data_IF_794451885054
#
_entry.id   IF_794451885054
#
_cell.length_a   1.000
_cell.length_b   1.000
_cell.length_c   1.000
_cell.angle_alpha   90.00
_cell.angle_beta   90.00
_cell.angle_gamma   90.00
#
_symmetry.space_group_name_H-M   'P 1'
#
loop_
_entity.id
_entity.type
_entity.pdbx_description
1 polymer ?
#
# COMPACT_ATOMS: atom_id res chain seq x y z
N UNK A 1 -37.29 -0.79 9.51
CA UNK A 1 -36.86 0.24 9.64
C UNK A 1 -37.20 0.66 11.29
N UNK A 2 -38.76 0.69 11.37
CA UNK A 2 -39.76 1.34 12.56
C UNK A 2 -38.90 0.39 13.68
N UNK A 3 -39.05 -0.98 13.58
CA UNK A 3 -38.54 -1.81 14.69
C UNK A 3 -36.85 -1.18 15.12
N UNK A 4 -36.18 -0.88 14.41
CA UNK A 4 -34.82 -0.59 15.05
C UNK A 4 -34.81 0.88 15.65
N UNK A 5 -36.10 1.53 14.87
CA UNK A 5 -35.93 2.84 15.25
C UNK A 5 -36.42 2.72 17.19
N UNK A 6 -37.69 2.05 17.07
CA UNK A 6 -37.81 1.93 18.30
C UNK A 6 -37.02 0.77 19.26
N UNK A 7 -36.42 0.30 19.16
CA UNK A 7 -35.68 -0.19 19.78
C UNK A 7 -34.37 0.56 20.25
N UNK A 8 -33.97 1.63 19.56
CA UNK A 8 -33.08 2.57 19.42
C UNK A 8 -33.34 3.80 20.82
N UNK A 9 -34.59 4.16 20.92
CA UNK A 9 -35.50 5.06 21.97
C UNK A 9 -35.78 4.40 23.04
N UNK A 10 -35.65 3.07 23.34
CA UNK A 10 -36.05 2.50 24.46
C UNK A 10 -34.16 1.93 25.10
N UNK A 11 -33.38 1.75 24.42
CA UNK A 11 -31.88 1.58 24.70
C UNK A 11 -30.81 2.93 25.71
N UNK A 12 -31.67 3.91 24.70
CA UNK A 12 -31.16 5.59 24.74
C UNK A 12 -32.13 6.31 26.00
N UNK A 13 -31.72 5.59 27.26
CA UNK A 13 -32.22 6.12 28.82
C UNK A 13 -31.75 7.64 28.21
N UNK A 14 -30.53 8.22 28.05
CA UNK A 14 -30.57 9.77 28.13
C UNK A 14 -31.62 10.42 27.46
N UNK A 15 -32.16 9.92 26.67
CA UNK A 15 -33.37 10.81 25.72
C UNK A 15 -34.27 11.05 26.53
N UNK A 16 -35.02 10.45 27.54
CA UNK A 16 -35.67 10.16 28.46
C UNK A 16 -35.37 11.62 29.49
N UNK A 17 -34.28 11.72 29.61
CA UNK A 17 -33.84 12.94 30.39
C UNK A 17 -33.84 13.63 29.71
N UNK A 18 -33.34 14.18 28.41
CA UNK A 18 -33.53 15.30 27.17
C UNK A 18 -35.11 16.12 27.12
N UNK A 19 -36.12 14.76 27.37
CA UNK A 19 -37.53 15.20 27.69
C UNK A 19 -38.21 15.90 28.67
N UNK A 20 -37.02 15.83 29.90
CA UNK A 20 -37.59 16.49 31.11
C UNK A 20 -37.01 17.64 31.72
N UNK A 21 -35.36 17.85 30.93
CA UNK A 21 -34.61 19.04 30.99
C UNK A 21 -34.87 19.25 29.79
N UNK A 22 -35.88 20.72 29.99
CA UNK A 22 -36.21 21.57 28.67
C UNK A 22 -35.28 21.56 27.96
N UNK A 23 -34.60 21.41 26.85
CA UNK A 23 -33.47 21.40 25.62
C UNK A 23 -34.58 21.58 24.49
N UNK A 24 -34.32 23.34 24.46
CA UNK A 24 -34.71 24.43 23.40
C UNK A 24 -35.04 23.23 22.31
N UNK A 25 -36.24 22.93 21.42
CA UNK A 25 -36.76 22.27 19.97
C UNK A 25 -35.18 22.28 18.94
N UNK A 26 -35.09 23.70 18.98
CA UNK A 26 -33.86 23.86 17.82
C UNK A 26 -32.36 23.12 18.03
N UNK A 27 -32.25 22.97 19.45
CA UNK A 27 -30.60 22.53 19.72
C UNK A 27 -30.64 20.98 19.72
N UNK A 28 -31.84 20.15 19.77
CA UNK A 28 -32.56 19.08 19.30
C UNK A 28 -32.57 18.93 17.95
N UNK A 29 -33.84 19.46 17.38
CA UNK A 29 -33.31 19.03 16.13
C UNK A 29 -31.92 19.18 15.27
N UNK A 30 -31.04 20.19 16.10
CA UNK A 30 -29.69 20.26 15.46
C UNK A 30 -29.01 18.68 15.97
N UNK A 31 -28.92 18.23 16.75
CA UNK A 31 -28.33 17.00 17.60
C UNK A 31 -28.89 16.02 16.68
N UNK A 32 -30.00 16.07 16.31
CA UNK A 32 -31.06 14.79 15.46
C UNK A 32 -30.46 15.29 13.79
N UNK A 33 -30.44 16.42 13.46
CA UNK A 33 -30.19 16.79 12.41
C UNK A 33 -28.52 16.46 12.18
N UNK A 34 -27.73 16.14 13.18
CA UNK A 34 -25.77 16.33 12.78
C UNK A 34 -26.15 14.70 12.86
N UNK A 35 -26.87 14.15 13.53
CA UNK A 35 -26.62 12.81 13.66
C UNK A 35 -27.28 12.12 12.47
N UNK A 36 -28.75 12.43 11.70
CA UNK A 36 -28.88 12.24 10.10
C UNK A 36 -28.06 12.57 9.22
N UNK A 37 -27.40 13.17 9.44
CA UNK A 37 -26.46 13.57 8.42
C UNK A 37 -25.00 13.08 8.27
N UNK A 38 -24.79 12.66 9.36
CA UNK A 38 -23.54 11.54 10.32
C UNK A 38 -23.93 10.07 9.62
N UNK A 39 -25.12 9.88 9.80
CA UNK A 39 -26.09 8.06 8.88
C UNK A 39 -26.16 8.67 7.44
N UNK A 40 -25.91 9.68 6.99
CA UNK A 40 -26.19 9.58 5.22
C UNK A 40 -25.29 10.10 5.27
N UNK A 41 -23.90 10.24 5.28
CA UNK A 41 -22.48 10.41 4.89
C UNK A 41 -22.33 8.75 4.21
N UNK A 42 -22.62 8.67 2.92
CA UNK A 42 -22.47 7.61 2.25
C UNK A 42 -20.72 7.48 1.70
N UNK A 43 -19.79 6.77 2.24
CA UNK A 43 -18.42 6.68 2.00
C UNK A 43 -18.93 5.78 0.29
N UNK A 44 -18.53 6.81 -0.77
CA UNK A 44 -18.37 5.77 -1.71
C UNK A 44 -16.56 6.18 -2.85
N UNK A 45 -16.12 4.56 -2.70
CA UNK A 45 -14.48 5.40 -3.20
C UNK A 45 -14.81 5.86 -4.00
N UNK A 46 -15.32 5.79 -4.98
CA UNK A 46 -15.36 6.02 -6.60
C UNK A 46 -15.81 7.86 -6.37
N UNK A 47 -15.59 8.23 -5.50
CA UNK A 47 -16.01 9.88 -5.19
C UNK A 47 -14.58 10.43 -5.06
N UNK A 48 -13.46 9.68 -4.67
CA UNK A 48 -11.98 10.04 -4.72
C UNK A 48 -11.53 9.66 -6.58
N UNK A 49 -11.94 8.94 -6.97
CA UNK A 49 -11.36 8.96 -8.76
C UNK A 49 -12.03 10.13 -9.73
N UNK A 50 -10.34 10.66 -10.14
CA UNK A 50 -10.93 11.57 -11.56
C UNK A 50 -11.54 11.25 -12.41
N UNK A 51 -12.33 12.39 -13.11
CA UNK A 51 -12.75 11.43 -14.25
C UNK A 51 -11.98 10.70 -15.35
N UNK A 52 -12.20 9.82 -15.62
CA UNK A 52 -11.82 9.14 -16.84
C UNK A 52 -10.50 8.88 -16.34
N UNK A 53 -10.09 8.13 -14.78
CA UNK A 53 -9.01 7.79 -14.17
C UNK A 53 -8.11 6.68 -15.23
N UNK A 54 -9.20 5.44 -15.72
CA UNK A 54 -8.47 4.21 -15.73
C UNK A 54 -8.60 4.84 -17.32
N UNK A 55 -8.93 5.69 -18.15
CA UNK A 55 -8.34 6.14 -19.81
C UNK A 55 -7.08 6.92 -19.44
N UNK A 56 -6.72 7.63 -18.86
CA UNK A 56 -5.97 8.72 -18.57
C UNK A 56 -5.01 8.48 -18.45
N UNK A 57 -4.43 7.36 -17.45
CA UNK A 57 -3.37 6.82 -16.94
C UNK A 57 -2.60 6.12 -18.07
N UNK A 58 -1.22 7.18 -17.38
CA UNK A 58 -0.24 7.23 -18.75
C UNK A 58 0.66 5.91 -17.57
N UNK A 59 1.88 5.05 -18.66
CA UNK A 59 2.70 4.23 -18.38
C UNK A 59 3.71 4.77 -17.42
N UNK A 60 4.37 6.17 -18.34
CA UNK A 60 5.39 6.92 -18.85
C UNK A 60 6.07 7.11 -17.32
N UNK A 61 4.95 7.53 -16.43
CA UNK A 61 5.76 7.55 -14.81
C UNK A 61 5.35 6.89 -13.77
N UNK A 62 4.99 5.24 -14.50
CA UNK A 62 4.08 4.33 -13.08
C UNK A 62 5.73 4.01 -12.08
N UNK A 63 6.81 3.92 -12.70
CA UNK A 63 7.52 3.29 -11.78
C UNK A 63 8.28 4.60 -10.36
N UNK A 64 7.93 5.62 -10.82
CA UNK A 64 7.92 6.80 -9.38
C UNK A 64 7.25 6.53 -8.56
N UNK A 65 6.08 5.40 -8.57
CA UNK A 65 4.86 5.26 -7.44
C UNK A 65 5.40 4.04 -6.91
N UNK A 66 6.01 3.49 -7.57
CA UNK A 66 6.62 1.80 -6.58
C UNK A 66 8.22 2.43 -5.38
N UNK A 67 7.39 1.92 -4.31
CA UNK A 67 8.53 1.83 -3.24
C UNK A 67 9.54 0.50 -3.54
N UNK A 68 10.81 0.64 -3.90
CA UNK A 68 11.55 -0.13 -4.01
C UNK A 68 13.02 -0.17 -3.32
N UNK A 69 12.85 -1.52 -2.59
CA UNK A 69 13.83 -1.99 -1.66
C UNK A 69 14.96 -2.91 -2.87
N UNK A 70 16.34 -2.24 -2.45
CA UNK A 70 17.93 -3.15 -2.71
C UNK A 70 18.41 -3.50 -1.81
N UNK A 71 18.50 -4.89 -1.38
CA UNK A 71 18.88 -5.71 -0.47
C UNK A 71 20.27 -5.91 -1.01
N UNK A 72 21.64 -5.48 -0.71
CA UNK A 72 22.63 -5.88 -1.15
C UNK A 72 23.97 -5.84 -0.34
N UNK A 73 24.62 -6.91 -0.69
CA UNK A 73 26.17 -6.45 0.31
C UNK A 73 27.24 -5.47 -0.25
N UNK A 74 26.88 -5.21 -1.44
CA UNK A 74 27.71 -4.10 -2.46
C UNK A 74 26.71 -3.61 -3.11
N UNK A 75 26.51 -2.05 -2.80
CA UNK A 75 25.82 -0.99 -2.73
C UNK A 75 26.07 -0.36 -3.70
N UNK A 76 27.39 -0.61 -4.39
CA UNK A 76 27.98 -0.29 -4.95
C UNK A 76 27.88 -0.48 -6.67
N UNK A 77 27.74 -1.73 -6.52
CA UNK A 77 26.86 -2.60 -8.20
C UNK A 77 26.04 -2.17 -8.21
N UNK A 78 25.02 -1.40 -7.54
CA UNK A 78 23.30 -0.82 -8.04
C UNK A 78 23.89 0.78 -8.31
N UNK A 79 23.48 1.27 -9.49
CA UNK A 79 23.29 2.44 -9.74
C UNK A 79 22.22 3.45 -9.02
N UNK A 80 21.91 2.98 -7.52
CA UNK A 80 21.03 3.85 -6.82
C UNK A 80 20.87 4.93 -6.89
N UNK A 81 22.08 6.08 -7.26
CA UNK A 81 21.78 7.28 -7.31
C UNK A 81 21.03 8.01 -8.44
N UNK A 82 21.69 6.89 -9.24
CA UNK A 82 20.79 7.73 -11.13
C UNK A 82 19.66 7.12 -10.86
N UNK A 83 19.20 6.16 -10.62
CA UNK A 83 17.68 5.57 -10.52
C UNK A 83 16.84 7.09 -9.72
N UNK A 84 17.68 7.13 -8.04
CA UNK A 84 16.52 8.10 -7.27
C UNK A 84 16.77 9.33 -8.49
N UNK A 85 17.69 10.23 -8.81
CA UNK A 85 18.08 11.47 -9.88
C UNK A 85 16.80 10.89 -11.02
N UNK A 86 16.39 9.71 -11.49
CA UNK A 86 15.49 9.50 -12.17
C UNK A 86 13.49 9.47 -12.14
N UNK A 87 13.90 9.76 -10.64
CA UNK A 87 12.56 9.74 -9.74
C UNK A 87 11.88 8.75 -8.84
N UNK A 88 12.81 7.63 -8.70
CA UNK A 88 12.40 6.51 -8.25
C UNK A 88 12.42 6.90 -7.10
N UNK A 89 11.68 5.58 -5.81
CA UNK A 89 11.72 5.84 -4.62
C UNK A 89 12.49 4.79 -3.37
N UNK A 90 14.08 4.61 -4.35
CA UNK A 90 14.44 3.91 -3.54
C UNK A 90 14.99 3.58 -2.30
N UNK A 91 15.25 2.62 -1.80
CA UNK A 91 15.59 2.57 -0.40
C UNK A 91 17.04 1.15 -0.30
N UNK A 92 17.57 1.70 0.49
CA UNK A 92 19.37 0.83 0.23
C UNK A 92 19.51 0.26 1.01
N UNK A 93 19.54 -1.04 1.49
CA UNK A 93 19.63 -2.24 2.68
C UNK A 93 21.23 -2.80 2.53
N UNK A 94 22.76 -2.61 3.04
CA UNK A 94 23.60 -3.42 3.01
C UNK A 94 23.33 -4.39 3.44
N UNK A 95 22.50 -4.88 4.29
CA UNK A 95 22.22 -6.64 5.45
C UNK A 95 21.04 -6.04 6.10
N UNK A 96 20.55 -7.37 5.97
CA UNK A 96 19.00 -7.44 6.51
C UNK A 96 18.87 -8.27 7.69
N UNK A 97 18.37 -8.15 8.82
CA UNK A 97 18.01 -9.41 9.50
C UNK A 97 16.68 -10.13 9.35
N UNK A 98 16.39 -11.42 9.68
CA UNK A 98 15.24 -12.19 9.13
C UNK A 98 13.80 -11.44 10.12
N UNK A 99 14.78 -10.63 11.17
CA UNK A 99 13.72 -9.66 11.74
C UNK A 99 12.84 -8.75 11.04
N UNK A 100 13.18 -7.60 10.09
CA UNK A 100 12.92 -6.81 9.73
C UNK A 100 12.14 -7.36 7.87
N UNK A 101 11.86 -8.56 7.85
CA UNK A 101 11.02 -9.10 7.04
C UNK A 101 10.08 -8.17 6.20
N UNK A 102 9.19 -7.65 7.81
CA UNK A 102 8.28 -7.15 7.66
C UNK A 102 8.40 -5.78 7.06
N UNK A 103 9.11 -4.78 6.76
CA UNK A 103 10.06 -3.90 6.88
C UNK A 103 9.80 -4.23 5.29
N UNK A 104 10.73 -5.34 4.53
CA UNK A 104 10.51 -5.65 3.09
C UNK A 104 9.61 -5.80 2.54
N UNK A 105 8.79 -6.71 3.23
CA UNK A 105 7.62 -7.23 2.32
C UNK A 105 6.09 -5.62 2.24
N UNK A 106 6.35 -4.60 2.75
CA UNK A 106 6.06 -3.36 2.89
C UNK A 106 6.23 -2.83 1.23
N UNK A 107 7.42 -2.86 0.79
CA UNK A 107 7.77 -2.93 -0.94
C UNK A 107 7.02 -3.33 -1.52
N UNK A 108 6.74 -2.28 -2.65
CA UNK A 108 6.44 -3.39 -4.15
C UNK A 108 7.45 -3.59 -4.55
N UNK A 109 8.30 -3.37 -5.10
CA UNK A 109 9.53 -4.01 -5.46
C UNK A 109 10.57 -4.47 -5.10
N UNK A 110 11.40 -5.28 -5.15
CA UNK A 110 12.46 -5.76 -4.27
C UNK A 110 13.78 -6.20 -5.23
N UNK A 111 14.85 -5.56 -5.15
CA UNK A 111 15.97 -5.84 -5.97
C UNK A 111 16.65 -6.63 -4.51
N UNK A 112 17.07 -8.15 -5.05
CA UNK A 112 17.95 -9.15 -3.98
C UNK A 112 18.93 -9.50 -4.63
N UNK A 113 20.14 -9.05 -3.74
CA UNK A 113 21.36 -10.49 -4.00
C UNK A 113 20.77 -11.53 -2.78
N UNK A 114 21.65 -12.71 -3.54
CA UNK A 114 21.36 -14.27 -3.56
C UNK A 114 22.17 -14.46 -2.38
N UNK A 115 23.46 -13.57 -2.17
CA UNK A 115 24.50 -13.69 -0.77
C UNK A 115 25.00 -12.51 -0.33
N UNK A 116 25.39 -12.74 0.92
CA UNK A 116 25.61 -11.73 1.53
C UNK A 116 24.82 -10.58 2.67
N UNK A 117 23.60 -10.43 1.97
CA UNK A 117 22.30 -10.20 2.76
C UNK A 117 21.97 -9.88 4.03
N UNK A 118 21.91 -11.22 4.73
CA UNK A 118 21.37 -11.57 5.47
C UNK A 118 22.25 -11.47 6.77
N UNK A 119 22.40 -11.00 7.78
CA UNK A 119 23.67 -10.37 8.89
C UNK A 119 23.82 -12.16 9.50
N UNK A 120 22.90 -12.62 9.93
CA UNK A 120 22.87 -13.99 10.55
C UNK A 120 23.08 -15.21 10.04
N UNK A 121 22.88 -15.18 8.47
CA UNK A 121 23.54 -16.15 7.63
C UNK A 121 23.62 -15.71 6.04
N UNK A 122 25.01 -15.17 6.29
CA UNK A 122 25.31 -14.53 5.06
C UNK A 122 25.81 -15.59 3.94
N UNK A 123 25.34 -17.02 3.87
CA UNK A 123 25.69 -17.79 2.96
C UNK A 123 24.39 -18.47 2.34
N UNK A 124 23.24 -18.48 3.00
CA UNK A 124 22.20 -19.14 2.81
C UNK A 124 20.62 -18.17 3.30
N UNK A 125 20.94 -17.04 4.22
CA UNK A 125 19.84 -16.76 4.42
C UNK A 125 19.23 -15.87 3.24
N UNK A 126 19.80 -15.63 2.07
CA UNK A 126 19.08 -14.99 0.78
C UNK A 126 18.24 -15.43 0.67
N UNK A 127 17.96 -16.99 0.44
CA UNK A 127 17.10 -17.85 0.61
C UNK A 127 15.88 -18.02 1.14
N UNK A 128 16.28 -18.31 2.74
CA UNK A 128 15.27 -18.23 3.64
C UNK A 128 14.40 -16.67 3.36
N UNK A 129 15.11 -15.58 3.11
CA UNK A 129 14.45 -14.10 2.91
C UNK A 129 13.98 -14.30 1.67
N UNK A 130 13.93 -14.92 0.99
CA UNK A 130 13.22 -15.01 -0.76
C UNK A 130 11.77 -15.72 0.24
N UNK A 131 12.20 -16.72 0.86
CA UNK A 131 11.05 -17.85 1.05
C UNK A 131 9.69 -16.92 1.95
N UNK A 132 10.46 -16.15 2.70
CA UNK A 132 9.60 -15.73 3.92
C UNK A 132 8.73 -14.35 3.45
N UNK A 133 9.56 -13.38 2.23
CA UNK A 133 9.54 -12.37 1.51
C UNK A 133 7.82 -13.18 1.14
N UNK A 134 8.07 -14.35 0.25
CA UNK A 134 6.63 -15.13 -0.82
C UNK A 134 5.61 -15.26 0.44
N UNK A 135 6.20 -15.33 1.42
CA UNK A 135 5.10 -15.89 2.82
C UNK A 135 4.20 -14.97 3.16
N UNK A 136 5.22 -13.96 3.57
CA UNK A 136 4.66 -12.58 3.64
C UNK A 136 3.84 -11.67 2.74
N UNK A 137 4.08 -11.45 1.46
CA UNK A 137 3.71 -10.93 0.26
C UNK A 137 4.02 -11.38 -0.62
N UNK A 138 3.04 -12.51 -1.36
CA UNK A 138 2.65 -12.66 -2.31
C UNK A 138 3.24 -12.45 -3.89
N UNK A 139 2.38 -11.28 -3.68
CA UNK A 139 1.96 -10.22 -5.06
C UNK A 139 3.60 -9.30 -4.81
N UNK A 140 4.17 -9.06 -4.05
CA UNK A 140 5.51 -8.52 -4.32
C UNK A 140 6.30 -8.61 -5.48
N UNK A 141 6.74 -7.80 -6.07
CA UNK A 141 7.68 -7.76 -7.23
C UNK A 141 9.40 -8.36 -6.73
N UNK A 142 9.76 -8.90 -6.86
CA UNK A 142 10.96 -9.48 -6.51
C UNK A 142 12.02 -9.90 -7.42
N UNK A 143 13.01 -9.02 -8.47
CA UNK A 143 14.16 -9.10 -8.91
C UNK A 143 15.36 -9.73 -8.15
N UNK A 144 15.76 -11.43 -8.26
CA UNK A 144 16.67 -11.69 -8.54
C UNK A 144 18.27 -11.53 -8.57
N UNK A 145 19.23 -10.87 -8.04
CA UNK A 145 20.25 -10.22 -8.45
C UNK A 145 21.45 -11.29 -7.91
N UNK A 146 22.72 -11.51 -9.06
CA UNK A 146 23.85 -12.38 -9.15
C UNK A 146 25.04 -12.26 -9.83
N UNK A 147 26.26 -11.60 -9.62
CA UNK A 147 26.90 -11.91 -9.82
C UNK A 147 27.93 -12.97 -10.15
N UNK A 148 27.33 -14.27 -9.67
CA UNK A 148 28.35 -15.84 -9.61
C UNK A 148 27.44 -16.40 -11.03
N UNK A 149 28.38 -17.13 -11.88
CA UNK A 149 27.74 -18.19 -13.06
C UNK A 149 27.08 -19.19 -12.20
N UNK A 150 27.31 -20.21 -11.69
CA UNK A 150 27.15 -21.28 -11.25
C UNK A 150 27.13 -21.04 -9.56
N UNK A 151 25.78 -21.62 -9.05
CA UNK A 151 25.34 -21.41 -7.78
C UNK A 151 23.82 -22.61 -7.84
N UNK A 152 24.23 -23.73 -6.85
CA UNK A 152 23.35 -25.24 -7.04
C UNK A 152 22.09 -24.34 -6.17
N UNK A 153 22.08 -23.65 -5.18
CA UNK A 153 20.94 -22.56 -4.80
C UNK A 153 20.35 -21.80 -5.59
N UNK A 154 20.45 -21.41 -6.61
CA UNK A 154 19.98 -20.13 -7.62
C UNK A 154 18.58 -20.76 -8.38
N UNK A 155 18.75 -22.27 -8.55
CA UNK A 155 17.49 -23.46 -8.82
C UNK A 155 16.27 -22.69 -8.00
N UNK A 156 16.40 -22.21 -7.15
CA UNK A 156 15.35 -22.16 -6.14
C UNK A 156 15.18 -20.78 -5.79
N UNK A 157 16.11 -20.54 -6.08
CA UNK A 157 16.01 -18.60 -5.77
C UNK A 157 15.43 -18.42 -7.34
N UNK A 158 15.74 -18.69 -8.17
CA UNK A 158 15.19 -17.86 -9.54
C UNK A 158 13.57 -19.11 -9.67
N UNK A 159 13.18 -19.88 -9.13
CA UNK A 159 11.63 -19.92 -9.06
C UNK A 159 10.64 -19.35 -8.16
N UNK A 160 11.54 -18.70 -7.00
CA UNK A 160 10.72 -17.84 -6.44
C UNK A 160 11.10 -15.91 -6.90
N UNK A 161 11.35 -15.87 -7.33
CA UNK A 161 11.56 -14.86 -8.02
C UNK A 161 10.82 -14.22 -8.71
N UNK A 162 10.21 -12.94 -9.53
CA UNK A 162 10.00 -12.70 -10.60
C UNK A 162 10.51 -12.67 -11.97
N UNK A 163 12.03 -11.89 -11.92
CA UNK A 163 12.63 -11.58 -12.77
C UNK A 163 14.27 -11.90 -11.80
N UNK A 164 15.58 -12.07 -12.95
CA UNK A 164 16.34 -11.96 -12.63
C UNK A 164 17.49 -11.68 -13.43
N UNK A 165 18.36 -10.80 -13.09
CA UNK A 165 19.72 -9.97 -13.70
C UNK A 165 20.96 -10.56 -13.13
N UNK A 166 21.75 -10.46 -14.18
CA UNK A 166 23.42 -10.59 -13.40
C UNK A 166 24.03 -9.03 -13.29
N UNK A 167 24.96 -8.93 -12.12
CA UNK A 167 25.75 -8.01 -11.89
C UNK A 167 27.01 -8.13 -12.55
N UNK A 168 27.84 -6.84 -12.87
CA UNK A 168 26.87 -5.46 -12.33
C UNK A 168 25.62 -5.16 -13.65
N UNK A 169 24.73 -4.12 -12.64
CA UNK A 169 23.43 -3.91 -13.16
C UNK A 169 23.84 -2.55 -13.67
N UNK A 170 23.74 -2.02 -15.08
CA UNK A 170 23.24 -0.33 -15.19
C UNK A 170 21.90 0.16 -14.83
N UNK A 171 21.49 1.63 -14.88
CA UNK A 171 20.64 2.09 -14.44
C UNK A 171 19.47 2.19 -15.48
N UNK A 172 19.80 1.75 -16.69
CA UNK A 172 19.13 1.26 -17.80
C UNK A 172 18.25 -0.33 -17.40
N UNK A 173 19.13 -1.08 -17.30
CA UNK A 173 18.67 -2.47 -16.94
C UNK A 173 17.48 -2.43 -15.74
N UNK A 174 18.04 -1.66 -14.45
CA UNK A 174 17.24 -1.47 -14.11
C UNK A 174 15.83 -0.78 -13.97
N UNK A 175 15.80 0.19 -14.87
CA UNK A 175 15.20 1.13 -14.77
C UNK A 175 13.75 0.32 -15.42
N UNK A 176 14.10 -0.92 -16.80
CA UNK A 176 13.57 -1.35 -17.55
C UNK A 176 12.67 -2.62 -16.43
N UNK A 177 13.47 -3.38 -15.38
CA UNK A 177 12.50 -4.04 -14.68
C UNK A 177 11.62 -3.07 -13.94
N UNK A 178 12.47 -1.96 -12.96
CA UNK A 178 10.92 -1.00 -11.98
C UNK A 178 10.14 -0.77 -12.91
N UNK A 179 10.32 -0.66 -14.29
CA UNK A 179 9.07 0.24 -15.32
C UNK A 179 8.02 -1.51 -15.48
N UNK A 180 8.61 -2.53 -16.16
CA UNK A 180 7.69 -3.85 -16.05
C UNK A 180 7.20 -4.07 -15.06
N UNK A 181 7.65 -3.94 -13.78
CA UNK A 181 7.11 -4.43 -12.81
C UNK A 181 6.30 -3.17 -11.97
N UNK A 182 6.33 -2.63 -12.41
CA UNK A 182 5.87 -1.07 -12.01
C UNK A 182 3.99 -1.25 -12.80
N UNK A 183 4.53 -1.77 -13.96
CA UNK A 183 3.36 -1.90 -15.25
C UNK A 183 1.96 -2.63 -14.85
N UNK A 184 2.76 -3.70 -13.81
CA UNK A 184 2.29 -4.84 -13.70
C UNK A 184 1.22 -4.89 -12.26
N UNK A 185 1.76 -3.55 -11.18
CA UNK A 185 1.69 -3.36 -10.25
C UNK A 185 0.86 -2.69 -9.88
N UNK A 186 0.42 -1.44 -10.53
CA UNK A 186 -0.77 -0.19 -10.78
C UNK A 186 -1.08 -0.42 -12.14
N UNK A 187 -1.29 -1.49 -13.19
CA UNK A 187 -2.41 -1.36 -13.49
C UNK A 187 -3.69 -0.91 -12.94
N UNK A 188 -4.36 0.15 -14.17
CA UNK A 188 -5.65 1.03 -13.89
C UNK A 188 -6.30 -0.03 -13.18
N UNK A 189 -7.46 -1.18 -13.53
CA UNK A 189 -8.10 -2.33 -13.79
C UNK A 189 -7.98 -2.88 -12.68
N UNK A 190 -6.98 -3.93 -12.61
CA UNK A 190 -7.05 -4.78 -11.24
C UNK A 190 -6.78 -3.44 -9.81
N UNK A 191 -6.45 -2.25 -9.98
CA UNK A 191 -5.84 -2.26 -9.09
C UNK A 191 -7.32 -1.06 -8.18
N UNK A 192 -7.90 -0.60 -8.92
CA UNK A 192 -9.61 -0.29 -9.00
C UNK A 192 -10.55 -1.26 -8.74
N UNK A 193 -10.11 -2.90 -8.92
CA UNK A 193 -10.73 -4.09 -9.18
C UNK A 193 -10.47 -4.51 -7.72
N UNK A 194 -9.06 -4.86 -7.16
CA UNK A 194 -8.93 -5.04 -5.43
C UNK A 194 -9.22 -3.92 -4.96
N UNK A 195 -9.19 -2.34 -4.69
CA UNK A 195 -9.24 -1.47 -4.73
C UNK A 195 -11.09 -1.24 -4.28
N UNK A 196 -11.94 -1.87 -4.79
CA UNK A 196 -13.64 -1.83 -4.47
C UNK A 196 -13.47 -3.32 -3.68
N UNK A 197 -12.93 -3.89 -4.05
CA UNK A 197 -13.43 -5.12 -3.26
C UNK A 197 -12.77 -5.50 -1.72
N UNK A 198 -11.34 -4.64 -1.62
CA UNK A 198 -11.02 -3.96 -0.17
C UNK A 198 -11.83 -3.61 0.53
N UNK A 199 -12.58 -1.95 0.04
CA UNK A 199 -13.30 -1.51 0.01
C UNK A 199 -15.00 -1.92 1.04
N UNK A 200 -15.33 -3.15 -0.23
CA UNK A 200 -16.51 -3.68 0.47
C UNK A 200 -16.49 -4.48 1.41
N UNK A 201 -14.91 -5.26 1.46
CA UNK A 201 -15.28 -5.51 2.90
C UNK A 201 -15.33 -5.27 4.56
N UNK A 202 -14.90 -3.88 4.13
CA UNK A 202 -15.50 -2.85 5.54
C UNK A 202 -16.15 -2.64 6.02
N UNK A 203 -16.59 -2.73 7.17
CA UNK A 203 -17.58 -1.74 8.16
C UNK A 203 -17.96 -0.63 7.82
N UNK A 204 -19.15 -0.11 7.14
CA UNK A 204 -19.53 1.38 7.54
C UNK A 204 -18.53 2.50 7.69
N UNK A 205 -18.77 2.48 9.33
CA UNK A 205 -17.38 3.52 9.89
C UNK A 205 -15.98 3.06 9.45
N UNK A 206 -15.32 2.06 9.19
CA UNK A 206 -14.56 2.07 8.95
C UNK A 206 -14.48 2.94 7.21
N UNK A 207 -15.10 2.42 6.36
CA UNK A 207 -15.22 3.06 4.57
C UNK A 207 -15.25 4.62 5.14
N UNK A 208 -15.55 5.01 5.95
CA UNK A 208 -16.05 6.73 6.24
C UNK A 208 -14.48 7.10 6.64
N UNK A 209 -14.19 6.60 7.00
CA UNK A 209 -12.77 7.02 7.68
C UNK A 209 -11.37 6.31 6.75
N UNK A 210 -11.90 5.78 6.27
CA UNK A 210 -10.97 5.28 5.14
C UNK A 210 -10.69 6.31 3.78
N UNK A 211 -12.13 6.76 3.10
CA UNK A 211 -12.13 7.76 2.21
C UNK A 211 -11.56 8.83 3.13
N UNK A 212 -11.61 9.40 3.87
CA UNK A 212 -11.36 10.68 4.89
C UNK A 212 -9.61 10.25 4.67
N UNK A 213 -8.88 9.46 5.19
CA UNK A 213 -7.37 9.15 5.07
C UNK A 213 -7.01 9.15 3.60
N UNK A 214 -7.52 8.65 2.91
CA UNK A 214 -7.12 8.76 1.36
C UNK A 214 -7.32 10.14 1.08
N UNK A 215 -8.71 10.79 1.26
CA UNK A 215 -8.42 12.15 0.62
C UNK A 215 -7.65 13.06 1.29
N UNK A 216 -7.14 12.84 2.40
CA UNK A 216 -6.47 13.57 3.53
C UNK A 216 -5.09 13.94 2.37
N UNK A 217 -4.76 11.81 2.41
CA UNK A 217 -3.18 11.70 1.51
C UNK A 217 -3.53 12.60 0.31
N UNK A 218 -3.81 12.45 -0.60
CA UNK A 218 -4.26 12.67 -1.71
C UNK A 218 -3.78 14.13 -2.14
N UNK A 219 -4.93 15.21 -1.24
CA UNK A 219 -4.54 16.46 -1.10
C UNK A 219 -3.17 17.19 -0.74
N UNK A 220 -2.69 16.31 0.10
CA UNK A 220 -1.38 16.61 0.79
C UNK A 220 0.46 17.00 -0.18
N UNK A 221 -0.23 16.48 -1.40
CA UNK A 221 1.11 16.71 -2.48
C UNK A 221 1.90 15.61 -1.82
N UNK A 222 1.71 14.96 -0.27
CA UNK A 222 2.92 13.99 0.09
C UNK A 222 2.49 12.61 -0.39
N UNK A 223 2.16 12.49 -1.94
CA UNK A 223 1.73 10.97 -1.94
C UNK A 223 2.77 10.01 -2.57
N UNK A 224 3.57 10.61 -1.46
CA UNK A 224 5.39 9.30 -1.14
C UNK A 224 5.60 8.97 0.31
N UNK A 225 4.87 9.95 1.01
CA UNK A 225 4.68 9.31 2.30
C UNK A 225 3.48 8.13 2.99
N UNK A 226 3.48 7.10 2.13
CA UNK A 226 2.74 5.82 2.15
C UNK A 226 2.39 5.25 3.96
N UNK A 227 3.68 5.66 4.39
CA UNK A 227 3.55 5.35 5.47
C UNK A 227 2.65 5.60 6.93
N UNK A 228 2.34 6.73 6.67
CA UNK A 228 1.12 7.29 7.53
C UNK A 228 0.04 7.17 7.42
N UNK A 229 -0.15 7.20 5.68
CA UNK A 229 -1.64 6.47 5.23
C UNK A 229 -1.77 4.95 5.80
N UNK A 230 -0.50 4.00 5.33
CA UNK A 230 -1.25 2.29 5.85
C UNK A 230 -1.06 2.56 7.37
N UNK A 231 -0.44 3.51 8.67
CA UNK A 231 -0.45 3.32 9.81
C UNK A 231 -1.79 3.81 10.53
N UNK A 232 -2.76 4.61 9.52
CA UNK A 232 -4.03 5.26 9.97
C UNK A 232 -5.02 4.48 9.29
N UNK A 233 -4.71 3.91 8.27
CA UNK A 233 -5.82 2.29 7.80
C UNK A 233 -5.67 0.80 8.65
N UNK A 234 -4.20 0.76 9.33
CA UNK A 234 -4.06 -0.57 10.11
C UNK A 234 -5.14 -0.20 11.23
N UNK A 235 -4.92 1.15 11.86
CA UNK A 235 -5.99 1.66 13.05
C UNK A 235 -6.91 1.94 13.03
N UNK A 236 -7.70 1.69 12.02
CA UNK A 236 -8.98 2.13 11.64
C UNK A 236 -8.94 0.20 11.22
N UNK A 237 -8.76 -1.04 11.50
CA UNK A 237 -8.86 -2.08 11.64
C UNK A 237 -8.82 -3.47 10.04
N UNK A 238 -8.25 -2.36 9.20
CA UNK A 238 -7.92 -2.87 7.78
C UNK A 238 -6.90 -3.84 8.06
N UNK A 239 -6.92 -4.92 7.18
CA UNK A 239 -6.25 -5.81 7.12
C UNK A 239 -5.15 -5.68 6.51
N UNK A 240 -3.91 -6.39 6.33
CA UNK A 240 -2.85 -6.00 5.50
C UNK A 240 -2.67 -6.19 3.91
N UNK A 241 -3.96 -7.15 3.98
CA UNK A 241 -3.69 -7.46 2.38
C UNK A 241 -4.80 -6.26 1.42
N UNK A 242 -6.11 -6.01 2.57
CA UNK A 242 -7.03 -4.64 2.24
C UNK A 242 -6.08 -3.05 1.90
N UNK A 243 -5.47 -3.13 3.09
CA UNK A 243 -4.50 -2.19 2.91
C UNK A 243 -3.66 -1.77 1.49
N UNK A 244 -2.78 -2.79 1.23
CA UNK A 244 -1.70 -2.83 0.50
C UNK A 244 -2.64 -2.44 -0.97
N UNK A 245 -4.11 -2.78 -1.27
CA UNK A 245 -4.78 -2.95 -2.17
C UNK A 245 -5.24 -1.15 -2.07
N UNK A 246 -5.51 -0.65 -1.13
CA UNK A 246 -5.83 0.52 -0.71
C UNK A 246 -4.40 1.54 -1.15
N UNK A 247 -3.36 1.15 -0.59
CA UNK A 247 -2.18 1.92 -0.64
C UNK A 247 -1.98 2.28 -2.43
N UNK A 248 -2.10 1.62 -3.15
CA UNK A 248 -1.60 1.15 -4.69
C UNK A 248 -2.44 2.16 -5.16
N UNK A 249 -4.15 1.88 -4.93
CA UNK A 249 -5.31 3.04 -5.34
C UNK A 249 -4.74 4.49 -5.30
N UNK A 250 -5.00 4.48 -3.95
CA UNK A 250 -4.16 6.17 -3.31
C UNK A 250 -3.24 6.79 -3.63
N UNK A 251 -2.42 5.94 -4.21
CA UNK A 251 -1.06 6.53 -5.20
C UNK A 251 -1.36 7.03 -6.39
N UNK A 252 -2.17 5.94 -7.25
CA UNK A 252 -2.42 6.13 -8.19
C UNK A 252 -3.33 7.27 -8.50
N UNK A 253 -4.45 7.30 -7.81
CA UNK A 253 -5.33 9.09 -7.22
C UNK A 253 -4.59 10.11 -7.03
N UNK A 254 -3.74 9.79 -6.40
CA UNK A 254 -2.74 11.43 -5.61
C UNK A 254 -2.06 11.37 -6.85
N UNK A 255 -1.47 10.59 -7.77
CA UNK A 255 -0.81 11.08 -9.04
C UNK A 255 -1.34 11.36 -10.02
N UNK A 256 -2.28 11.18 -10.30
CA UNK A 256 -3.76 11.82 -11.49
C UNK A 256 -4.06 13.57 -10.77
N UNK A 257 -4.47 13.79 -9.47
CA UNK A 257 -4.61 15.21 -9.17
C UNK A 257 -3.40 15.72 -8.97
N UNK A 258 -2.21 15.66 -8.73
CA UNK A 258 -0.99 16.37 -9.03
C UNK A 258 -0.82 17.43 -9.98
#
# INVERSE_FOLDING_TARGET
MLTKIINFFSAAGWLANAFSIGIPSTMFLGVVFGWIKFFRKKSNLDSLLPKGFATTWSIDKVGSLAQIAIVDDQISDFPATELRRGGFQIKTFKQVKLSDIDKLSSFDIVFLDMKGVVKDDPEYGGLKLIEKLRSSNPYQKICAVSGQTFDPTATRFFKLADDYKKKPLTAHECKEVIEQFAGEIFDPEKVLEHGRLAFDRLRRKTRINVVEAVRKFTVSGNGRDVGALRSSLLEEGVNEHDCSAMLKLARMIARETD
#
